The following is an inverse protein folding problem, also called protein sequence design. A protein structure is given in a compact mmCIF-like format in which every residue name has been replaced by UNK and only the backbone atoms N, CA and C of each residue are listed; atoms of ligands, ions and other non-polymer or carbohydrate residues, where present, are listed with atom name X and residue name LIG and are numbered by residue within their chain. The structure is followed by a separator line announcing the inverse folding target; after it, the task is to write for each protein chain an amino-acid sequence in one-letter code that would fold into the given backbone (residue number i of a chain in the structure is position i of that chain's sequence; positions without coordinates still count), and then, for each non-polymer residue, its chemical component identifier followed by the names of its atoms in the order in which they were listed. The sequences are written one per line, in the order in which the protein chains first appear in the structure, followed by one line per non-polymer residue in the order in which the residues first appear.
data_IF_387249032772
#
_entry.id   IF_387249032772
#
_cell.length_a   1.000
_cell.length_b   1.000
_cell.length_c   1.000
_cell.angle_alpha   90.00
_cell.angle_beta   90.00
_cell.angle_gamma   90.00
#
_symmetry.space_group_name_H-M   'P 1'
#
loop_
_entity.id
_entity.type
_entity.pdbx_description
1 polymer ?
#
# COMPACT_ATOMS: atom_id res chain seq x y z
N UNK A 1 -15.88 -15.03 -2.21
CA UNK A 1 -16.67 -13.54 -1.52
C UNK A 1 -16.46 -12.50 -2.59
N UNK A 2 -15.13 -12.15 -3.82
CA UNK A 2 -15.44 -11.63 -4.98
C UNK A 2 -16.67 -11.53 -5.43
N UNK A 3 -16.99 -13.02 -5.92
CA UNK A 3 -18.09 -12.90 -7.02
C UNK A 3 -19.39 -13.01 -6.04
N UNK A 4 -19.46 -12.67 -5.07
CA UNK A 4 -20.37 -12.83 -4.00
C UNK A 4 -20.68 -11.27 -3.78
N UNK A 5 -19.33 -10.42 -3.80
CA UNK A 5 -19.66 -8.66 -3.95
C UNK A 5 -19.85 -7.93 -4.87
N UNK A 6 -19.82 -8.83 -6.21
CA UNK A 6 -20.28 -8.57 -7.38
C UNK A 6 -21.91 -8.95 -7.58
N UNK A 7 -22.58 -9.86 -7.12
CA UNK A 7 -24.25 -10.29 -7.00
C UNK A 7 -24.39 -9.43 -6.20
N UNK A 8 -23.79 -8.02 -5.00
CA UNK A 8 -24.57 -6.93 -4.21
C UNK A 8 -24.42 -5.58 -5.00
N UNK A 9 -23.97 -5.80 -6.30
CA UNK A 9 -23.56 -4.64 -7.05
C UNK A 9 -21.92 -3.71 -6.30
N UNK A 10 -21.35 -4.43 -5.80
CA UNK A 10 -20.11 -3.95 -4.80
C UNK A 10 -19.00 -4.66 -6.01
N UNK A 11 -18.01 -3.40 -5.94
CA UNK A 11 -16.73 -3.86 -6.73
C UNK A 11 -15.15 -3.89 -5.61
N UNK A 12 -14.40 -4.21 -6.07
CA UNK A 12 -12.96 -4.10 -5.31
C UNK A 12 -11.90 -3.30 -6.51
N UNK A 13 -11.32 -2.56 -5.79
CA UNK A 13 -10.75 -1.70 -6.39
C UNK A 13 -8.84 -2.17 -5.82
N UNK A 14 -8.20 -2.85 -6.09
CA UNK A 14 -7.01 -2.93 -5.77
C UNK A 14 -6.08 -1.98 -6.15
N UNK A 15 -4.97 -1.37 -5.40
CA UNK A 15 -4.16 -0.52 -5.44
C UNK A 15 -2.55 -0.89 -5.08
N UNK A 16 -1.98 -0.97 -5.65
CA UNK A 16 -0.56 -1.76 -5.82
C UNK A 16 0.43 -0.50 -5.69
N UNK A 17 1.30 -0.45 -4.20
CA UNK A 17 2.39 0.60 -4.59
C UNK A 17 3.32 0.03 -4.93
N UNK A 18 3.58 0.85 -6.65
CA UNK A 18 5.20 0.36 -6.76
C UNK A 18 5.65 1.49 -7.50
N UNK A 19 6.88 2.16 -7.07
CA UNK A 19 7.39 2.71 -8.26
C UNK A 19 7.84 2.39 -9.38
N UNK A 20 8.41 1.37 -9.16
CA UNK A 20 8.67 0.58 -10.46
C UNK A 20 7.69 -0.03 -11.59
N UNK A 21 6.70 0.67 -11.37
CA UNK A 21 5.24 -0.06 -12.63
C UNK A 21 4.35 -0.87 -12.26
N UNK A 22 3.80 -1.12 -13.16
CA UNK A 22 2.79 -2.06 -13.36
C UNK A 22 3.86 -3.86 -14.00
N UNK A 23 4.45 -3.59 -14.22
CA UNK A 23 5.11 -4.61 -14.70
C UNK A 23 5.90 -5.49 -13.77
N UNK A 24 6.24 -4.71 -12.53
CA UNK A 24 6.26 -5.40 -11.37
C UNK A 24 5.66 -6.23 -10.38
N UNK A 25 4.32 -5.30 -10.51
CA UNK A 25 2.80 -5.66 -9.89
C UNK A 25 2.55 -6.93 -10.42
N UNK A 26 1.74 -6.58 -11.97
CA UNK A 26 0.87 -7.64 -12.94
C UNK A 26 1.49 -9.25 -12.42
N UNK A 27 2.05 -9.62 -12.19
CA UNK A 27 2.72 -11.30 -11.76
C UNK A 27 1.94 -11.40 -10.70
N UNK A 28 1.74 -11.04 -9.47
CA UNK A 28 1.51 -10.63 -8.12
C UNK A 28 -0.25 -11.26 -8.29
N UNK A 29 -0.86 -9.82 -9.00
CA UNK A 29 -2.22 -9.63 -9.30
C UNK A 29 -2.75 -11.21 -10.69
N UNK A 30 -1.78 -11.33 -11.31
CA UNK A 30 -1.66 -12.58 -11.94
C UNK A 30 -1.94 -13.96 -11.55
N UNK A 31 -0.59 -14.12 -10.38
CA UNK A 31 -0.86 -15.32 -10.03
C UNK A 31 -1.52 -15.68 -8.86
N UNK A 32 -2.31 -14.31 -8.25
CA UNK A 32 -3.82 -14.90 -7.96
C UNK A 32 -4.89 -14.71 -8.47
N UNK A 33 -5.17 -15.00 -9.55
CA UNK A 33 -6.17 -15.55 -10.20
C UNK A 33 -7.07 -14.24 -10.17
N UNK A 34 -6.58 -12.90 -9.80
CA UNK A 34 -8.08 -11.59 -9.51
C UNK A 34 -8.24 -11.43 -10.61
N UNK A 35 -9.72 -11.23 -10.28
CA UNK A 35 -10.93 -10.94 -11.29
C UNK A 35 -11.59 -9.38 -11.28
N UNK A 36 -10.94 -8.45 -10.16
CA UNK A 36 -11.17 -7.34 -9.73
C UNK A 36 -10.43 -6.58 -10.57
N UNK A 37 -10.34 -4.94 -10.53
CA UNK A 37 -8.93 -4.49 -11.40
C UNK A 37 -8.20 -4.05 -10.31
N UNK A 38 -7.06 -4.07 -10.53
CA UNK A 38 -5.72 -3.68 -10.21
C UNK A 38 -5.12 -2.45 -10.78
N UNK A 39 -4.43 -1.40 -9.81
CA UNK A 39 -4.13 -0.05 -10.41
C UNK A 39 -2.57 0.24 -10.05
N UNK A 40 -1.70 1.04 -10.35
CA UNK A 40 -0.12 1.34 -9.53
C UNK A 40 -0.06 2.24 -9.16
N UNK A 41 -0.49 2.65 -8.13
CA UNK A 41 0.21 4.10 -7.26
C UNK A 41 1.81 4.09 -7.52
N UNK A 42 2.39 4.72 -8.75
CA UNK A 42 4.11 4.85 -9.05
C UNK A 42 4.17 5.97 -8.00
N UNK A 43 3.55 7.19 -7.65
CA UNK A 43 3.65 7.93 -6.84
C UNK A 43 3.53 8.22 -5.83
N UNK A 44 3.48 7.09 -4.94
CA UNK A 44 2.57 6.55 -3.71
C UNK A 44 1.59 8.03 -2.95
N UNK A 45 1.31 8.41 -3.92
CA UNK A 45 -0.33 9.82 -3.83
C UNK A 45 -1.22 9.33 -3.14
N UNK A 46 -1.69 7.78 -3.11
CA UNK A 46 -2.90 7.97 -1.53
C UNK A 46 -1.67 7.67 -0.19
N UNK A 47 -0.66 7.25 -0.03
CA UNK A 47 -0.19 7.64 1.07
C UNK A 47 0.01 9.30 1.40
N UNK A 48 0.16 10.47 0.35
CA UNK A 48 0.19 11.54 0.75
C UNK A 48 -1.03 12.17 1.30
N UNK A 49 -2.33 11.51 0.41
CA UNK A 49 -3.74 11.94 0.81
C UNK A 49 -4.23 11.49 2.18
N UNK A 50 -3.55 10.25 2.42
CA UNK A 50 -4.78 9.82 3.56
C UNK A 50 -3.90 9.36 4.48
N UNK A 51 -2.57 9.52 4.41
CA UNK A 51 -1.21 9.84 5.48
C UNK A 51 -0.89 8.12 6.15
N UNK A 52 -1.04 7.15 5.00
CA UNK A 52 -0.84 5.90 5.57
C UNK A 52 0.54 5.58 5.13
N UNK A 53 1.48 5.02 6.23
CA UNK A 53 2.92 5.11 6.04
C UNK A 53 3.49 3.20 6.28
N UNK A 54 2.30 2.29 6.31
CA UNK A 54 2.21 1.10 5.44
C UNK A 54 1.10 0.31 4.76
N UNK A 55 1.31 -0.91 4.34
CA UNK A 55 0.57 -1.52 3.70
C UNK A 55 0.00 -3.27 4.52
N UNK A 56 -0.77 -4.03 4.27
CA UNK A 56 -2.25 -3.19 3.22
C UNK A 56 -3.17 -2.43 4.35
N UNK A 57 -3.94 -1.60 3.45
CA UNK A 57 -4.95 -0.64 3.37
C UNK A 57 -6.39 -1.41 2.95
N UNK A 58 -7.05 -0.82 3.77
CA UNK A 58 -9.04 -1.28 3.47
C UNK A 58 -9.64 0.13 3.30
N UNK A 59 -10.12 1.18 2.26
CA UNK A 59 -10.86 1.54 2.26
C UNK A 59 -12.72 1.19 1.92
N UNK A 60 -13.69 1.58 2.49
CA UNK A 60 -14.89 1.54 2.01
C UNK A 60 -15.37 2.41 1.98
N UNK A 61 -16.22 2.74 0.60
CA UNK A 61 -16.96 3.29 -0.04
C UNK A 61 -18.20 3.16 -0.20
N UNK A 62 -19.28 4.36 0.03
CA UNK A 62 -20.56 3.84 -0.53
C UNK A 62 -21.04 4.38 -1.79
N UNK A 63 -21.99 4.22 -2.51
CA UNK A 63 -22.63 4.75 -3.56
C UNK A 63 -22.51 5.71 -3.55
N UNK A 64 -22.74 6.83 -2.60
CA UNK A 64 -22.98 8.35 -2.85
C UNK A 64 -21.16 9.01 -2.79
N UNK A 65 -20.37 8.29 -2.61
CA UNK A 65 -18.59 8.31 -2.53
C UNK A 65 -18.34 8.64 -1.36
N UNK A 66 -18.90 8.05 -0.56
CA UNK A 66 -18.53 8.73 1.20
C UNK A 66 -17.95 7.49 1.46
N UNK A 67 -16.40 7.99 2.53
CA UNK A 67 -15.78 7.05 2.78
C UNK A 67 -16.32 6.46 4.31
N UNK A 68 -17.10 4.98 4.58
CA UNK A 68 -17.81 4.35 5.56
C UNK A 68 -17.22 3.88 6.77
N UNK A 69 -15.84 3.34 6.24
CA UNK A 69 -14.36 3.03 6.81
C UNK A 69 -13.08 3.33 6.09
N UNK A 70 -12.20 3.06 7.22
CA UNK A 70 -10.79 3.12 6.59
C UNK A 70 -10.13 2.65 8.05
N UNK A 71 -9.14 1.86 7.50
CA UNK A 71 -7.84 1.04 8.44
C UNK A 71 -6.63 1.30 7.75
N UNK A 72 -5.35 1.84 8.42
CA UNK A 72 -4.24 1.84 7.90
C UNK A 72 -3.54 0.72 8.63
N UNK A 73 -3.05 0.44 7.42
CA UNK A 73 -2.15 -1.28 8.04
C UNK A 73 -2.78 -2.37 9.05
N UNK A 74 -2.38 -3.45 8.48
CA UNK A 74 -2.98 -4.19 8.93
C UNK A 74 -4.01 -4.89 8.43
N UNK A 75 -5.07 -4.29 7.36
CA UNK A 75 -5.97 -4.45 6.81
C UNK A 75 -6.05 -6.56 6.08
N UNK A 76 -6.21 -7.07 6.62
CA UNK A 76 -6.40 -8.88 6.04
C UNK A 76 -7.64 -9.36 6.40
N UNK A 77 -8.12 -9.90 4.81
CA UNK A 77 -9.10 -10.11 4.62
C UNK A 77 -9.33 -11.73 5.32
N UNK A 78 -8.40 -12.47 5.55
CA UNK A 78 -8.27 -13.67 6.22
C UNK A 78 -8.48 -13.32 7.63
N UNK A 79 -8.38 -12.36 8.29
CA UNK A 79 -8.96 -12.07 9.77
C UNK A 79 -10.52 -12.32 9.70
N UNK A 80 -11.13 -12.60 10.51
CA UNK A 80 -12.36 -13.02 10.68
C UNK A 80 -13.16 -11.81 11.14
N UNK A 81 -12.79 -10.77 12.01
CA UNK A 81 -13.28 -9.45 12.59
C UNK A 81 -12.96 -8.83 10.97
N UNK A 82 -11.79 -8.76 10.29
CA UNK A 82 -12.03 -7.81 9.18
C UNK A 82 -12.94 -7.82 7.78
N UNK A 83 -12.87 -9.57 7.91
CA UNK A 83 -14.11 -10.14 6.82
C UNK A 83 -15.07 -9.97 7.34
N UNK A 84 -15.86 -10.37 8.73
CA UNK A 84 -17.10 -9.65 8.86
C UNK A 84 -17.92 -8.14 9.17
N UNK A 85 -16.65 -7.52 9.27
CA UNK A 85 -16.89 -6.00 9.02
C UNK A 85 -17.11 -5.82 7.48
N UNK A 86 -16.47 -6.00 6.21
CA UNK A 86 -16.70 -6.06 5.06
C UNK A 86 -17.84 -6.85 4.92
N UNK A 87 -18.33 -7.71 5.11
CA UNK A 87 -19.68 -8.35 4.84
C UNK A 87 -20.72 -7.67 5.31
N UNK A 88 -20.22 -7.11 6.51
CA UNK A 88 -21.45 -6.47 7.19
C UNK A 88 -21.78 -4.87 6.11
N UNK A 89 -20.60 -4.34 5.59
CA UNK A 89 -20.55 -3.38 4.82
C UNK A 89 -21.51 -3.63 3.44
N UNK A 90 -21.31 -4.37 2.73
CA UNK A 90 -22.13 -4.99 1.83
C UNK A 90 -23.15 -5.45 2.11
N UNK A 91 -24.08 -5.56 3.46
CA UNK A 91 -24.99 -5.91 3.76
C UNK A 91 -26.48 -4.70 4.26
N UNK A 92 -25.49 -4.01 4.74
CA UNK A 92 -26.22 -3.07 5.58
C UNK A 92 -25.58 -1.45 4.26
N UNK A 93 -24.65 -1.10 3.83
CA UNK A 93 -24.00 0.00 3.53
C UNK A 93 -23.70 0.86 4.41
N UNK A 94 -23.42 0.35 6.15
CA UNK A 94 -23.38 0.98 7.47
C UNK A 94 -21.85 0.49 7.96
N UNK A 95 -21.19 1.10 8.40
CA UNK A 95 -19.87 0.25 9.29
C UNK A 95 -19.94 1.18 10.55
N UNK A 96 -20.20 0.49 11.64
CA UNK A 96 -19.78 0.85 13.20
C UNK A 96 -18.38 1.08 13.20
N UNK A 97 -18.18 2.54 13.78
CA UNK A 97 -16.64 3.01 13.73
C UNK A 97 -16.29 4.59 13.05
N UNK A 98 -15.00 4.80 13.98
CA UNK A 98 -15.21 5.95 13.46
C UNK A 98 -13.28 6.09 12.77
N UNK A 99 -13.43 6.48 11.73
CA UNK A 99 -12.36 6.44 10.82
C UNK A 99 -11.12 7.27 11.45
N UNK A 100 -9.61 6.73 11.86
CA UNK A 100 -8.55 7.85 11.75
C UNK A 100 -8.54 8.78 10.43
N UNK A 101 -8.63 9.78 10.70
CA UNK A 101 -8.34 10.80 9.63
C UNK A 101 -6.42 11.15 9.57
N UNK A 102 -6.24 10.58 8.47
CA UNK A 102 -4.65 10.83 9.19
C UNK A 102 -3.97 11.96 7.94
N UNK A 103 -3.05 13.18 7.91
CA UNK A 103 -2.55 14.06 7.81
C UNK A 103 -0.99 13.47 7.26
N UNK A 104 -0.86 13.97 5.71
CA UNK A 104 0.59 13.50 5.25
C UNK A 104 1.76 14.01 6.72
N UNK A 105 2.80 13.53 6.86
CA UNK A 105 4.11 14.21 7.62
C UNK A 105 5.15 14.68 6.74
N UNK A 106 5.83 15.15 7.43
CA UNK A 106 7.03 16.06 6.61
C UNK A 106 8.28 14.46 5.86
N UNK A 107 7.51 13.14 6.18
CA UNK A 107 8.87 11.87 5.11
C UNK A 107 7.88 12.41 3.74
N UNK A 108 6.76 12.89 3.72
CA UNK A 108 6.05 13.42 2.18
C UNK A 108 6.96 13.72 1.38
N UNK A 109 7.59 14.65 1.53
CA UNK A 109 8.67 15.78 0.77
C UNK A 109 9.58 15.10 0.27
N UNK A 110 10.30 13.89 1.36
CA UNK A 110 11.55 13.67 0.62
C UNK A 110 11.30 12.13 -0.25
N UNK A 111 10.01 11.65 0.15
CA UNK A 111 9.45 10.61 -0.81
C UNK A 111 9.40 11.15 -1.83
N UNK A 112 8.71 12.40 -2.39
CA UNK A 112 8.64 12.80 -3.62
C UNK A 112 10.07 13.45 -4.39
N UNK A 113 10.93 13.85 -3.03
CA UNK A 113 12.03 14.89 -3.41
C UNK A 113 12.92 13.41 -4.56
N UNK A 114 12.56 12.17 -3.71
CA UNK A 114 13.65 11.21 -4.03
C UNK A 114 12.63 10.50 -5.31
N UNK A 115 11.26 10.66 -5.79
CA UNK A 115 11.18 10.27 -7.00
C UNK A 115 11.39 10.64 -8.01
N UNK A 116 11.38 11.70 -7.85
CA UNK A 116 11.49 13.30 -8.85
C UNK A 116 13.65 12.64 -9.41
N UNK A 117 14.03 12.69 -8.33
CA UNK A 117 15.79 12.09 -8.63
C UNK A 117 15.71 10.52 -9.42
N UNK A 118 14.74 9.64 -8.62
CA UNK A 118 14.68 8.19 -9.49
C UNK A 118 14.21 8.30 -10.66
N UNK A 119 13.34 9.07 -11.43
CA UNK A 119 12.87 9.73 -12.58
C UNK A 119 13.73 10.20 -13.76
N UNK A 120 14.64 11.36 -13.23
CA UNK A 120 15.86 11.50 -13.72
C UNK A 120 16.98 10.39 -14.37
N UNK A 121 17.01 9.77 -13.30
CA UNK A 121 18.07 8.56 -13.77
C UNK A 121 18.86 8.76 -12.45
N UNK A 122 19.02 9.88 -11.49
CA UNK A 122 19.34 9.83 -10.78
C UNK A 122 19.46 9.14 -9.36
N UNK A 123 19.51 7.68 -9.32
CA UNK A 123 19.22 6.49 -8.08
C UNK A 123 19.83 6.81 -7.25
N UNK A 124 21.02 7.31 -7.66
CA UNK A 124 21.65 7.22 -5.98
C UNK A 124 21.45 8.16 -4.96
N UNK A 125 21.26 9.80 -5.50
CA UNK A 125 20.47 10.91 -5.42
C UNK A 125 19.04 10.31 -4.59
N UNK A 126 18.30 9.25 -5.60
CA UNK A 126 17.03 9.46 -4.84
C UNK A 126 16.82 8.37 -3.72
N UNK A 127 18.10 7.20 -3.93
CA UNK A 127 18.21 6.48 -1.88
C UNK A 127 18.65 7.31 -0.99
N UNK A 128 19.50 8.31 -1.60
CA UNK A 128 20.22 9.40 -0.33
C UNK A 128 19.15 9.99 0.09
N UNK A 129 18.15 10.31 -0.48
CA UNK A 129 16.92 11.35 -0.24
C UNK A 129 15.92 10.53 0.88
N UNK A 130 15.78 9.12 0.49
CA UNK A 130 14.94 8.32 0.38
C UNK A 130 15.43 7.90 2.25
N UNK A 131 16.90 8.03 2.71
CA UNK A 131 16.95 7.26 3.54
C UNK A 131 17.29 8.62 4.59
N UNK A 132 17.03 10.17 4.07
CA UNK A 132 16.97 10.90 4.90
C UNK A 132 15.71 10.73 5.56
N UNK A 133 14.47 10.55 4.19
CA UNK A 133 13.00 10.70 5.04
C UNK A 133 12.62 9.41 5.74
N UNK A 134 13.40 7.96 5.70
CA UNK A 134 13.25 6.82 6.29
C UNK A 134 13.61 7.04 8.07
N UNK A 135 15.24 8.06 8.27
CA UNK A 135 15.35 8.76 9.49
C UNK A 135 14.77 9.44 10.41
N UNK A 136 13.78 10.08 9.56
CA UNK A 136 12.63 11.04 10.20
C UNK A 136 11.26 10.47 10.19
N UNK A 137 11.17 9.68 9.58
CA UNK A 137 10.12 8.41 9.47
C UNK A 137 10.47 7.51 9.72
N UNK A 138 10.62 6.96 11.03
CA UNK A 138 11.28 5.32 10.68
C UNK A 138 10.29 4.35 10.31
N UNK A 139 8.84 4.69 11.11
CA UNK A 139 7.65 3.65 10.33
C UNK A 139 7.02 4.10 9.55
N UNK A 140 7.62 4.18 8.63
CA UNK A 140 7.24 4.26 6.76
C UNK A 140 7.46 3.69 6.27
N UNK A 141 7.09 2.52 6.32
CA UNK A 141 7.62 1.33 5.60
C UNK A 141 7.43 1.50 4.25
N UNK A 142 6.44 1.69 3.76
CA UNK A 142 6.29 2.87 2.43
C UNK A 142 7.57 2.86 2.09
N UNK A 143 7.95 3.60 2.22
CA UNK A 143 8.92 4.05 1.82
C UNK A 143 10.31 3.50 1.69
N UNK A 144 10.28 2.72 2.69
CA UNK A 144 11.71 1.65 3.07
C UNK A 144 11.67 0.88 2.44
N UNK A 145 10.27 0.13 2.28
CA UNK A 145 9.98 -0.81 1.06
C UNK A 145 10.33 -0.25 -0.26
N UNK A 146 9.72 0.70 -1.06
CA UNK A 146 10.48 1.19 -2.11
C UNK A 146 11.84 1.16 -2.37
N UNK A 147 12.69 1.60 -1.03
CA UNK A 147 14.18 1.82 -1.06
C UNK A 147 14.79 0.47 -1.52
N UNK A 148 14.28 -0.39 -0.32
CA UNK A 148 14.83 -1.82 -0.07
C UNK A 148 14.66 -2.89 -1.55
N UNK A 149 13.37 -1.91 -2.54
CA UNK A 149 12.89 -2.57 -3.61
C UNK A 149 13.62 -2.37 -4.69
N UNK A 150 14.40 -1.18 -4.50
CA UNK A 150 15.08 -0.53 -6.03
C UNK A 150 16.67 -1.37 -5.59
N UNK A 151 17.16 -1.26 -4.21
CA UNK A 151 18.49 -1.74 -3.66
C UNK A 151 18.77 -3.24 -4.01
N UNK A 152 17.67 -3.95 -3.95
CA UNK A 152 17.05 -5.61 -3.50
C UNK A 152 16.37 -6.29 -4.41
N UNK A 153 16.18 -6.13 -5.67
CA UNK A 153 14.92 -6.49 -6.73
C UNK A 153 15.12 -7.45 -6.63
N UNK A 154 15.34 -8.87 -6.27
CA UNK A 154 15.54 -10.41 -5.71
C UNK A 154 14.60 -10.37 -5.28
N UNK A 155 14.79 -9.99 -3.40
CA UNK A 155 14.46 -9.75 -2.36
C UNK A 155 12.64 -9.38 -2.44
N UNK A 156 11.81 -9.19 -3.90
CA UNK A 156 10.91 -8.49 -4.10
C UNK A 156 10.35 -9.22 -4.99
N UNK A 157 11.23 -9.26 -6.07
CA UNK A 157 10.25 -9.80 -7.60
C UNK A 157 10.67 -11.10 -8.41
N UNK A 158 11.17 -11.81 -7.30
CA UNK A 158 11.90 -13.29 -7.91
C UNK A 158 10.67 -14.30 -6.95
N UNK A 159 9.12 -13.75 -7.48
CA UNK A 159 8.16 -14.98 -7.02
C UNK A 159 7.25 -14.57 -5.73
N UNK A 160 8.22 -14.54 -5.05
CA UNK A 160 8.18 -13.94 -3.36
C UNK A 160 8.73 -13.14 -2.39
N UNK A 161 7.61 -12.07 -2.18
CA UNK A 161 8.33 -10.91 -0.81
C UNK A 161 9.02 -11.87 -0.14
N UNK A 162 10.74 -11.72 0.22
CA UNK A 162 11.48 -12.54 1.37
C UNK A 162 11.32 -11.48 3.06
N UNK A 163 10.13 -12.11 3.30
CA UNK A 163 9.79 -11.28 4.62
C UNK A 163 10.80 -11.37 5.57
N UNK A 164 11.92 -12.60 5.62
CA UNK A 164 12.32 -12.99 6.67
C UNK A 164 13.36 -12.38 6.31
N UNK A 165 13.92 -11.49 5.15
CA UNK A 165 15.12 -10.71 4.90
C UNK A 165 14.85 -9.46 5.29
N UNK A 166 13.55 -9.04 5.25
CA UNK A 166 13.17 -7.47 5.80
C UNK A 166 12.88 -7.36 6.89
N UNK A 167 12.88 -8.87 8.33
CA UNK A 167 13.22 -8.67 9.27
C UNK A 167 14.60 -8.32 9.92
N UNK A 168 15.40 -9.13 8.99
CA UNK A 168 16.55 -9.24 9.56
C UNK A 168 17.11 -7.30 9.27
N UNK A 169 16.65 -6.76 8.05
CA UNK A 169 17.08 -5.62 7.67
C UNK A 169 16.98 -4.62 8.98
N UNK A 170 15.59 -4.91 9.32
CA UNK A 170 15.20 -3.98 10.67
C UNK A 170 15.44 -4.38 11.72
N UNK A 171 16.20 -5.69 11.83
CA UNK A 171 16.98 -6.00 13.26
C UNK A 171 18.35 -5.30 12.85
N UNK A 172 19.23 -5.16 12.05
CA UNK A 172 20.03 -4.28 11.68
C UNK A 172 20.59 -2.75 11.70
N UNK A 173 18.98 -2.34 11.79
CA UNK A 173 18.91 -0.85 11.94
C UNK A 173 18.76 0.12 10.20
N UNK A 174 18.01 -0.75 9.45
CA UNK A 174 18.02 -0.77 8.05
C UNK A 174 17.12 0.21 7.86
#
# INVERSE_FOLDING_TARGET
MYADMKSKNADILSIAVDLQGPEKSRPYHDGAGAEFTTVVDEENALARIFGYRAIPNGILIDEQGNIQFQQYGGFDIKNSETRALVSAFFSSGEVAGESPVAVGGPASDHFERGLNLYRSGDTDGALTVWREGIALDPENWNMRKQLWAIENPDKFYSGKVDYKWQREQVEQGQ
#
